data_IF_936275602241
#
_entry.id   IF_936275602241
#
_cell.length_a   1.000
_cell.length_b   1.000
_cell.length_c   1.000
_cell.angle_alpha   90.00
_cell.angle_beta   90.00
_cell.angle_gamma   90.00
#
_symmetry.space_group_name_H-M   'P 1'
#
loop_
_entity.id
_entity.type
_entity.pdbx_description
1 polymer ?
#
# COMPACT_ATOMS: atom_id res chain seq x y z
N UNK A 1 -26.46 -31.67 -41.01
CA UNK A 1 -26.87 -30.19 -40.40
C UNK A 1 -27.51 -30.07 -39.15
N UNK A 2 -26.25 -30.41 -37.87
CA UNK A 2 -26.43 -30.44 -36.80
C UNK A 2 -25.80 -29.90 -35.98
N UNK A 3 -24.25 -29.37 -35.93
CA UNK A 3 -23.07 -29.17 -35.24
C UNK A 3 -23.61 -27.23 -34.94
N UNK A 4 -23.82 -26.72 -36.28
CA UNK A 4 -23.62 -25.35 -36.13
C UNK A 4 -24.64 -24.19 -35.05
N UNK A 5 -25.73 -25.57 -34.55
CA UNK A 5 -26.20 -24.18 -33.71
C UNK A 5 -25.70 -24.83 -31.84
N UNK A 6 -25.01 -25.97 -31.76
CA UNK A 6 -24.05 -26.06 -30.40
C UNK A 6 -23.03 -25.18 -30.61
N UNK A 7 -22.20 -24.84 -31.39
CA UNK A 7 -21.33 -23.91 -31.15
C UNK A 7 -21.85 -22.73 -30.91
N UNK A 8 -22.72 -22.03 -30.95
CA UNK A 8 -23.76 -21.16 -30.69
C UNK A 8 -23.97 -21.32 -29.21
N UNK A 9 -24.57 -21.94 -28.86
CA UNK A 9 -24.60 -22.18 -27.03
C UNK A 9 -23.64 -22.17 -26.18
N UNK A 10 -22.34 -22.66 -27.01
CA UNK A 10 -21.08 -22.74 -25.67
C UNK A 10 -21.38 -21.08 -25.90
N UNK A 11 -21.05 -20.37 -26.95
CA UNK A 11 -20.38 -18.87 -27.10
C UNK A 11 -21.16 -18.23 -26.10
N UNK A 12 -22.92 -18.65 -26.26
CA UNK A 12 -23.45 -17.92 -25.50
C UNK A 12 -23.32 -18.32 -23.77
N UNK A 13 -22.80 -19.16 -23.55
CA UNK A 13 -22.90 -19.44 -22.17
C UNK A 13 -21.14 -18.70 -21.48
N UNK A 14 -20.41 -19.13 -22.52
CA UNK A 14 -19.10 -17.94 -22.10
C UNK A 14 -18.94 -17.08 -22.26
N UNK A 15 -20.06 -16.34 -22.90
CA UNK A 15 -20.28 -14.86 -22.66
C UNK A 15 -20.98 -14.47 -21.30
N UNK A 16 -21.71 -15.39 -21.09
CA UNK A 16 -22.95 -15.62 -19.72
C UNK A 16 -21.62 -15.26 -18.32
N UNK A 17 -20.50 -16.23 -18.37
CA UNK A 17 -19.63 -16.42 -17.83
C UNK A 17 -19.12 -15.74 -17.24
N UNK A 18 -18.58 -14.41 -18.35
CA UNK A 18 -17.49 -13.55 -18.44
C UNK A 18 -18.40 -12.30 -18.19
N UNK A 19 -19.81 -12.07 -18.36
CA UNK A 19 -20.64 -11.58 -17.71
C UNK A 19 -21.34 -11.28 -16.35
N UNK A 20 -20.91 -12.50 -15.97
CA UNK A 20 -21.25 -12.76 -14.22
C UNK A 20 -19.96 -12.74 -13.71
N UNK A 21 -18.87 -12.29 -14.03
CA UNK A 21 -17.46 -11.68 -13.81
C UNK A 21 -17.21 -13.25 -12.85
N UNK A 22 -17.67 -14.60 -13.41
CA UNK A 22 -16.84 -15.73 -12.71
C UNK A 22 -15.04 -15.99 -13.08
N UNK A 23 -14.95 -15.40 -14.20
CA UNK A 23 -13.87 -15.23 -15.20
C UNK A 23 -13.15 -14.20 -14.52
N UNK A 24 -13.38 -13.25 -13.57
CA UNK A 24 -12.31 -12.08 -12.85
C UNK A 24 -10.88 -12.40 -12.38
N UNK A 25 -9.80 -12.84 -13.27
CA UNK A 25 -8.54 -13.84 -12.42
C UNK A 25 -8.29 -12.39 -11.69
N UNK A 26 -8.84 -11.27 -12.00
CA UNK A 26 -7.69 -10.67 -10.08
C UNK A 26 -8.63 -10.56 -9.67
N UNK A 27 -9.70 -11.28 -8.95
CA UNK A 27 -10.30 -11.41 -8.00
C UNK A 27 -9.85 -12.62 -6.90
N UNK A 28 -8.71 -13.35 -8.01
CA UNK A 28 -7.71 -14.63 -7.42
C UNK A 28 -6.68 -14.52 -7.33
N UNK A 29 -5.92 -13.45 -7.27
CA UNK A 29 -4.73 -13.04 -6.92
C UNK A 29 -4.53 -13.08 -5.15
N UNK A 30 -4.36 -13.77 -4.64
CA UNK A 30 -4.26 -13.14 -3.42
C UNK A 30 -3.45 -12.31 -2.98
N UNK A 31 -2.89 -11.56 -1.70
CA UNK A 31 -2.72 -10.11 -1.40
C UNK A 31 -0.78 -11.25 -1.06
N UNK A 32 0.17 -10.53 -1.73
CA UNK A 32 1.18 -11.11 -1.58
C UNK A 32 2.59 -10.05 -1.65
N UNK A 33 3.34 -10.01 -0.68
CA UNK A 33 4.45 -9.30 -0.05
C UNK A 33 5.71 -11.04 -0.21
N UNK A 34 6.78 -10.21 -0.96
CA UNK A 34 7.37 -11.36 -0.81
C UNK A 34 9.25 -10.46 -1.35
N UNK A 35 9.94 -10.64 -0.36
CA UNK A 35 11.13 -10.20 -0.45
C UNK A 35 12.82 -11.46 -0.39
N UNK A 36 13.23 -10.39 -0.98
CA UNK A 36 14.54 -11.45 -1.37
C UNK A 36 16.09 -11.77 -0.69
N UNK A 37 16.06 -10.98 0.67
CA UNK A 37 17.61 -10.96 1.36
C UNK A 37 17.20 -11.10 2.81
N UNK A 38 16.70 -12.74 2.96
CA UNK A 38 16.60 -13.10 4.39
C UNK A 38 15.70 -11.83 5.59
N UNK A 39 14.91 -11.44 5.05
CA UNK A 39 14.25 -10.57 5.93
C UNK A 39 12.62 -11.49 4.49
N UNK A 40 11.93 -11.67 5.90
CA UNK A 40 10.38 -11.99 5.65
C UNK A 40 9.45 -11.29 5.77
N UNK A 41 8.39 -10.93 4.57
CA UNK A 41 7.38 -10.22 4.77
C UNK A 41 6.13 -11.21 5.25
N UNK A 42 5.98 -10.90 6.97
CA UNK A 42 4.85 -11.71 7.72
C UNK A 42 3.70 -11.42 7.11
N UNK A 43 2.89 -9.86 7.79
CA UNK A 43 1.60 -9.13 6.81
C UNK A 43 2.11 -8.16 6.50
N UNK A 44 0.88 -7.26 5.54
CA UNK A 44 1.11 -6.23 5.26
C UNK A 44 -0.50 -6.12 4.96
N UNK A 45 -0.49 -4.48 4.97
CA UNK A 45 -1.73 -3.32 4.66
C UNK A 45 -1.12 -2.64 3.85
N UNK A 46 -2.00 -2.26 2.59
CA UNK A 46 -2.11 -0.91 2.10
C UNK A 46 -3.53 -0.03 2.06
N UNK A 47 -3.05 0.97 2.56
CA UNK A 47 -3.93 2.37 2.23
C UNK A 47 -3.76 2.85 1.45
N UNK A 48 -4.99 4.30 1.12
CA UNK A 48 -4.67 5.31 0.58
C UNK A 48 -3.70 5.82 0.31
N UNK A 49 -3.13 6.08 1.61
CA UNK A 49 -1.84 7.38 2.40
C UNK A 49 -0.78 6.82 2.91
N UNK A 50 -1.09 5.25 2.89
CA UNK A 50 -0.19 4.62 4.12
C UNK A 50 0.22 2.97 3.83
N UNK A 51 1.29 2.87 4.00
CA UNK A 51 1.51 1.54 3.89
C UNK A 51 1.97 0.51 5.43
N UNK A 52 1.08 -0.41 5.90
CA UNK A 52 1.98 -0.99 6.91
C UNK A 52 2.75 -2.27 6.56
N UNK A 53 4.26 -2.36 6.76
CA UNK A 53 4.59 -4.09 6.84
C UNK A 53 4.78 -4.68 7.94
N UNK A 54 4.86 -5.81 8.38
CA UNK A 54 5.29 -6.67 9.33
C UNK A 54 6.30 -7.54 8.43
N UNK A 55 7.84 -7.03 9.04
CA UNK A 55 8.64 -7.75 8.81
C UNK A 55 9.75 -8.97 9.83
N UNK A 56 9.88 -10.12 9.35
CA UNK A 56 10.98 -10.75 10.73
C UNK A 56 12.22 -10.56 9.99
N UNK A 57 13.34 -10.47 11.28
CA UNK A 57 14.39 -10.76 10.88
C UNK A 57 14.34 -12.55 10.42
N UNK A 58 15.18 -12.96 9.55
CA UNK A 58 15.53 -14.62 9.13
C UNK A 58 17.00 -14.64 9.36
N UNK A 59 17.51 -13.53 9.47
CA UNK A 59 19.32 -13.66 9.74
C UNK A 59 19.61 -14.27 11.44
N UNK A 60 20.82 -15.22 11.33
CA UNK A 60 20.88 -15.61 12.48
C UNK A 60 21.85 -14.70 13.16
N UNK A 61 21.44 -13.13 12.84
CA UNK A 61 22.27 -12.09 13.30
C UNK A 61 21.08 -10.92 13.57
N UNK A 62 21.17 -9.94 14.00
CA UNK A 62 20.60 -9.08 14.64
C UNK A 62 21.26 -7.78 13.54
N UNK A 63 19.92 -7.04 12.59
CA UNK A 63 20.10 -6.54 11.90
C UNK A 63 19.30 -4.80 12.27
N UNK A 64 20.04 -3.67 12.04
CA UNK A 64 19.03 -2.66 12.09
C UNK A 64 18.63 -2.04 10.65
N UNK A 65 17.21 -2.11 10.54
CA UNK A 65 16.48 -1.39 9.33
C UNK A 65 16.68 0.14 9.46
N UNK A 66 16.96 0.53 8.20
CA UNK A 66 17.36 1.92 8.21
C UNK A 66 16.23 2.56 7.25
N UNK A 67 16.07 1.84 6.03
CA UNK A 67 14.86 2.60 5.70
C UNK A 67 13.63 1.77 4.90
N UNK A 68 12.73 1.84 4.96
CA UNK A 68 11.54 1.36 4.17
C UNK A 68 11.11 1.81 3.07
N UNK A 69 11.33 1.29 2.03
CA UNK A 69 10.60 2.25 0.47
C UNK A 69 10.03 1.73 0.01
N UNK A 70 8.52 2.03 -0.79
CA UNK A 70 7.97 1.38 -1.25
C UNK A 70 7.53 2.51 -2.78
N UNK A 71 7.47 1.47 -4.01
CA UNK A 71 7.51 2.23 -5.45
C UNK A 71 6.35 1.49 -6.18
N UNK A 72 5.06 2.42 -6.29
CA UNK A 72 4.45 1.93 -7.14
C UNK A 72 4.84 1.93 -8.64
N UNK A 73 5.06 0.70 -9.65
CA UNK A 73 5.41 0.22 -10.91
C UNK A 73 4.50 0.81 -11.95
N UNK A 74 3.20 1.35 -11.57
CA UNK A 74 2.54 1.76 -12.52
C UNK A 74 2.37 3.15 -12.76
N UNK A 75 1.87 3.41 -11.40
CA UNK A 75 2.26 5.52 -11.43
C UNK A 75 3.83 5.54 -10.90
N UNK A 76 4.56 5.29 -10.65
CA UNK A 76 6.01 6.24 -10.92
C UNK A 76 6.43 6.57 -9.00
N UNK A 77 5.09 6.84 -8.16
CA UNK A 77 5.34 7.37 -6.73
C UNK A 77 6.47 6.47 -6.08
N UNK A 78 6.82 6.85 -5.44
CA UNK A 78 7.58 6.45 -4.11
C UNK A 78 7.40 7.35 -2.87
N UNK A 79 7.41 5.91 -1.86
CA UNK A 79 7.31 6.68 -0.32
C UNK A 79 7.90 6.46 0.20
N UNK A 80 9.27 6.30 1.62
CA UNK A 80 10.06 5.86 2.14
C UNK A 80 9.55 6.59 3.81
N UNK A 81 10.05 5.80 4.30
CA UNK A 81 10.37 6.08 6.01
C UNK A 81 11.77 5.29 6.22
N UNK A 82 12.34 6.54 6.87
CA UNK A 82 13.59 6.33 7.68
C UNK A 82 13.19 5.76 8.67
N UNK A 83 13.79 5.08 9.34
CA UNK A 83 13.67 4.44 10.50
C UNK A 83 15.06 3.35 11.48
N UNK A 84 15.45 3.74 12.06
CA UNK A 84 16.72 3.81 12.45
C UNK A 84 16.57 2.34 13.35
N UNK A 85 15.46 0.91 13.39
CA UNK A 85 15.28 0.12 14.33
C UNK A 85 16.12 -1.00 14.04
N UNK A 86 16.84 -1.31 15.23
CA UNK A 86 17.40 -2.89 15.44
C UNK A 86 16.17 -4.13 15.87
N UNK A 87 16.08 -5.22 15.18
CA UNK A 87 15.32 -5.90 14.92
C UNK A 87 16.03 -7.48 15.47
N UNK A 88 16.05 -8.37 16.29
CA UNK A 88 16.83 -9.18 16.55
C UNK A 88 16.78 -10.61 15.57
N UNK A 89 16.96 -11.42 15.73
CA UNK A 89 16.60 -13.18 15.05
C UNK A 89 15.54 -13.33 15.62
N UNK A 90 14.46 -13.52 14.64
CA UNK A 90 13.45 -14.37 14.58
C UNK A 90 12.33 -13.44 15.39
N UNK A 91 12.86 -11.85 15.23
CA UNK A 91 12.17 -11.04 15.83
C UNK A 91 10.88 -9.85 14.89
N UNK A 92 9.78 -10.16 14.97
CA UNK A 92 8.74 -9.40 14.00
C UNK A 92 9.18 -7.78 14.30
N UNK A 93 9.18 -6.61 13.59
CA UNK A 93 8.61 -5.33 13.52
C UNK A 93 7.42 -4.53 13.04
N UNK A 94 6.36 -3.75 13.13
CA UNK A 94 5.84 -3.27 12.11
C UNK A 94 6.55 -1.88 11.70
N UNK A 95 6.46 -1.34 10.77
CA UNK A 95 6.77 -0.41 9.72
C UNK A 95 5.63 0.17 9.43
N UNK A 96 5.25 1.54 9.54
CA UNK A 96 4.26 2.82 9.13
C UNK A 96 5.16 3.11 8.04
N UNK A 97 4.79 3.45 6.93
CA UNK A 97 5.46 4.05 5.63
C UNK A 97 4.23 5.24 5.48
N UNK A 98 4.54 6.68 5.84
CA UNK A 98 3.72 7.51 5.26
C UNK A 98 3.40 8.20 3.91
N UNK A 99 2.65 8.70 3.86
CA UNK A 99 2.95 9.91 2.32
C UNK A 99 2.62 9.59 1.44
N UNK A 100 2.03 8.11 0.95
CA UNK A 100 2.02 7.02 -0.01
C UNK A 100 0.68 7.78 -0.84
N UNK A 101 0.95 7.56 -2.40
CA UNK A 101 -0.27 7.73 -2.99
C UNK A 101 -0.89 6.30 -3.86
N UNK A 102 -1.22 5.37 -3.39
CA UNK A 102 -1.66 4.23 -3.73
C UNK A 102 -2.75 3.74 -4.34
N UNK A 103 -3.45 5.21 -4.61
CA UNK A 103 -4.59 5.34 -5.53
C UNK A 103 -5.75 4.99 -4.72
N UNK A 104 -7.02 5.04 -5.34
CA UNK A 104 -8.46 4.67 -4.62
C UNK A 104 -8.65 3.36 -4.11
N UNK A 105 -9.67 3.05 -2.92
CA UNK A 105 -9.98 1.92 -2.47
C UNK A 105 -10.38 0.61 -3.59
N UNK A 106 -9.31 -0.27 -3.37
CA UNK A 106 -10.06 -1.47 -4.08
C UNK A 106 -9.10 -1.62 -5.67
N UNK A 107 -8.94 -0.46 -5.61
CA UNK A 107 -7.45 -0.40 -6.89
C UNK A 107 -6.42 -1.42 -6.62
N UNK A 108 -6.01 -2.55 -7.79
CA UNK A 108 -4.81 -3.62 -7.41
C UNK A 108 -3.69 -2.18 -7.32
N UNK A 109 -2.83 -2.76 -6.36
CA UNK A 109 -1.27 -1.62 -6.28
C UNK A 109 -0.32 -3.14 -6.56
N UNK A 110 0.53 -2.52 -7.40
CA UNK A 110 1.39 -3.45 -8.06
C UNK A 110 2.70 -2.63 -7.72
N UNK A 111 3.33 -2.78 -6.68
CA UNK A 111 4.35 -1.88 -5.63
C UNK A 111 5.68 -2.90 -5.40
N UNK A 112 7.12 -2.19 -5.47
CA UNK A 112 8.58 -2.84 -4.78
C UNK A 112 8.25 -2.23 -3.77
N UNK A 113 8.92 -3.44 -2.74
CA UNK A 113 9.05 -2.99 -1.72
C UNK A 113 10.51 -3.04 -1.35
N UNK A 114 11.71 -1.79 -1.15
CA UNK A 114 13.05 -1.69 -0.69
C UNK A 114 13.34 -1.35 0.62
N UNK A 115 14.04 -2.42 1.04
CA UNK A 115 14.51 -2.46 2.60
C UNK A 115 16.02 -2.23 2.45
N UNK A 116 16.45 -0.95 2.91
CA UNK A 116 17.85 -0.81 3.58
C UNK A 116 17.77 -1.19 4.94
N UNK A 117 19.26 -2.02 4.87
CA UNK A 117 19.46 -2.55 6.38
C UNK A 117 20.94 -3.13 6.40
N UNK A 118 21.64 -2.77 7.89
CA UNK A 118 22.88 -3.04 8.07
C UNK A 118 22.87 -3.91 9.10
N UNK A 119 23.35 -5.15 8.67
CA UNK A 119 23.98 -6.55 9.68
C UNK A 119 24.78 -5.68 10.67
N UNK A 120 24.64 -5.85 11.88
CA UNK A 120 25.79 -5.97 13.18
C UNK A 120 27.25 -6.25 12.87
N UNK A 121 27.40 -7.12 12.38
CA UNK A 121 28.31 -7.69 12.45
C UNK A 121 29.62 -7.34 10.84
N UNK A 122 28.92 -7.16 10.21
CA UNK A 122 29.53 -6.45 8.99
C UNK A 122 29.45 -4.93 8.68
N UNK A 123 28.68 -4.42 9.71
CA UNK A 123 28.85 -2.83 9.37
C UNK A 123 28.14 -1.99 8.05
N UNK A 124 28.10 -2.86 7.27
CA UNK A 124 27.87 -2.80 5.53
C UNK A 124 26.40 -2.58 5.49
N UNK A 125 25.94 -1.39 4.46
CA UNK A 125 24.62 -1.22 4.19
C UNK A 125 24.13 -2.02 2.72
N UNK A 126 22.81 -2.77 2.96
CA UNK A 126 22.24 -3.61 2.10
C UNK A 126 20.80 -3.25 1.79
N UNK A 127 20.64 -3.62 0.69
CA UNK A 127 19.28 -3.58 0.06
C UNK A 127 18.78 -4.86 -0.10
N UNK A 128 17.51 -4.92 0.47
CA UNK A 128 16.69 -5.98 0.35
C UNK A 128 15.19 -5.68 -1.01
N UNK A 129 15.19 -5.94 -2.12
CA UNK A 129 14.32 -5.59 -2.96
C UNK A 129 13.17 -7.12 -2.72
N UNK A 130 11.71 -6.54 -2.85
CA UNK A 130 10.73 -7.59 -2.33
C UNK A 130 9.66 -6.97 -3.84
N UNK A 131 8.52 -7.36 -3.78
CA UNK A 131 7.57 -7.13 -4.84
C UNK A 131 5.80 -7.21 -3.68
N UNK A 132 5.48 -6.30 -3.34
CA UNK A 132 3.78 -6.12 -3.17
C UNK A 132 2.97 -6.00 -3.99
N UNK A 133 2.21 -7.08 -3.98
CA UNK A 133 0.83 -6.86 -4.90
C UNK A 133 -0.36 -7.27 -3.60
N UNK A 134 -1.19 -6.19 -3.67
CA UNK A 134 -2.28 -6.06 -2.91
C UNK A 134 -3.09 -5.41 -3.77
N UNK A 135 -4.76 -5.30 -2.93
CA UNK A 135 -5.54 -4.06 -3.22
C UNK A 135 -5.33 -3.17 -1.91
N UNK A 136 -5.68 -2.16 -2.34
CA UNK A 136 -5.95 -0.72 -1.33
C UNK A 136 -7.29 -1.32 -0.44
N UNK A 137 -6.38 -1.15 0.93
CA UNK A 137 -7.75 -1.49 2.11
C UNK A 137 -8.24 -0.78 2.26
N UNK A 138 -8.98 -0.40 3.08
CA UNK A 138 -9.53 0.27 4.06
C UNK A 138 -10.23 2.34 2.93
N UNK A 139 -10.75 2.88 3.91
CA UNK A 139 -11.65 3.75 2.70
C UNK A 139 -10.46 5.28 2.33
N UNK A 140 -10.84 5.28 1.14
CA UNK A 140 -9.70 6.53 0.19
C UNK A 140 -10.53 7.60 1.31
N UNK A 141 -10.22 8.06 2.40
CA UNK A 141 -9.99 9.30 2.58
C UNK A 141 -9.08 10.53 2.34
N UNK A 142 -9.17 10.58 1.27
CA UNK A 142 -8.97 11.41 0.18
C UNK A 142 -8.35 12.81 1.18
N UNK A 143 -7.35 13.80 0.63
CA UNK A 143 -7.81 14.64 1.55
C UNK A 143 -8.29 15.45 1.11
N UNK A 144 -9.68 15.40 0.33
CA UNK A 144 -11.34 16.12 0.17
C UNK A 144 -11.79 15.61 1.52
N UNK A 145 -11.57 14.34 1.62
CA UNK A 145 -12.64 13.75 2.33
C UNK A 145 -12.02 13.87 3.81
N UNK A 146 -10.79 14.36 4.31
CA UNK A 146 -10.66 14.32 5.50
C UNK A 146 -10.86 15.90 5.87
N UNK A 147 -10.72 16.68 4.74
CA UNK A 147 -11.40 18.34 5.04
C UNK A 147 -12.54 18.17 5.20
N UNK A 148 -13.37 17.65 4.41
CA UNK A 148 -15.10 17.51 5.20
C UNK A 148 -15.49 16.97 5.58
N UNK A 149 -14.49 15.59 6.37
CA UNK A 149 -14.93 15.03 8.08
C UNK A 149 -14.65 16.65 8.54
N UNK A 150 -13.06 16.63 8.52
CA UNK A 150 -13.42 17.64 9.52
C UNK A 150 -13.86 18.83 9.52
N UNK A 151 -14.84 19.65 8.52
CA UNK A 151 -15.30 20.60 8.39
C UNK A 151 -16.88 20.00 8.90
N UNK A 152 -17.49 19.06 9.05
CA UNK A 152 -18.21 18.11 8.93
C UNK A 152 -18.65 18.13 10.69
N UNK A 153 -17.06 17.90 10.95
CA UNK A 153 -17.08 17.58 12.61
C UNK A 153 -16.62 18.82 13.65
N UNK A 154 -16.65 20.01 12.78
CA UNK A 154 -15.86 21.26 13.73
C UNK A 154 -14.82 21.14 14.19
N UNK A 155 -13.48 20.18 13.64
CA UNK A 155 -12.29 19.80 13.91
C UNK A 155 -11.25 20.50 13.08
N UNK A 156 -11.54 21.44 11.71
CA UNK A 156 -10.73 22.35 11.19
C UNK A 156 -9.19 22.94 11.53
N UNK A 157 -9.23 23.42 13.01
CA UNK A 157 -8.67 23.55 13.32
C UNK A 157 -7.44 22.98 13.78
N UNK A 158 -7.59 21.67 14.60
CA UNK A 158 -7.01 20.72 14.61
C UNK A 158 -5.93 20.05 13.33
N UNK A 159 -6.52 20.26 12.46
CA UNK A 159 -5.95 19.35 10.98
C UNK A 159 -4.11 19.76 11.19
N UNK A 160 -3.57 21.24 11.01
CA UNK A 160 -2.39 21.44 11.28
C UNK A 160 -1.67 20.34 11.89
N UNK A 161 -2.30 20.33 13.42
CA UNK A 161 -1.39 19.50 14.45
C UNK A 161 -1.75 17.85 13.85
N UNK A 162 -2.69 17.26 13.06
CA UNK A 162 -2.26 16.05 13.10
C UNK A 162 -1.87 15.77 11.37
N UNK A 163 -2.34 16.84 10.57
CA UNK A 163 -1.48 16.36 9.23
C UNK A 163 -0.20 17.68 8.80
N UNK A 164 -0.08 18.20 9.79
CA UNK A 164 0.99 19.36 9.75
C UNK A 164 0.84 20.66 9.45
N UNK A 165 1.83 21.45 9.70
CA UNK A 165 1.16 22.83 9.35
C UNK A 165 1.49 23.30 7.93
N UNK A 166 0.27 24.26 7.36
CA UNK A 166 -0.39 24.56 5.98
C UNK A 166 -1.56 23.31 5.41
N UNK A 167 -1.67 22.28 6.30
CA UNK A 167 -2.61 21.34 5.43
C UNK A 167 -4.07 21.80 6.07
N UNK A 168 -4.52 22.78 6.68
CA UNK A 168 -6.01 23.40 7.06
C UNK A 168 -5.83 24.68 5.54
N UNK A 169 -4.84 25.02 5.21
CA UNK A 169 -4.58 26.08 4.10
C UNK A 169 -4.42 25.33 2.85
N UNK A 170 -4.09 24.03 2.73
CA UNK A 170 -4.35 22.85 1.30
C UNK A 170 -5.81 22.48 1.64
N UNK A 171 -6.24 22.35 2.53
CA UNK A 171 -7.65 22.26 2.26
C UNK A 171 -8.70 23.46 1.67
N UNK A 172 -8.43 24.44 2.88
CA UNK A 172 -9.10 25.90 1.46
C UNK A 172 -9.22 25.91 0.13
N UNK A 173 -7.52 25.67 -0.17
CA UNK A 173 -7.28 26.33 -1.62
C UNK A 173 -7.71 25.29 -2.70
N UNK A 174 -7.66 23.93 -1.97
CA UNK A 174 -7.75 22.90 -2.99
C UNK A 174 -9.33 22.38 -3.12
N UNK A 175 -10.18 22.68 -1.94
CA UNK A 175 -11.41 21.98 -2.09
C UNK A 175 -12.28 23.31 -1.29
N UNK A 176 -12.04 24.24 -1.26
CA UNK A 176 -12.84 25.29 -0.28
C UNK A 176 -13.42 24.72 0.93
N UNK A 177 -13.18 24.18 1.59
CA UNK A 177 -13.18 23.52 3.04
C UNK A 177 -12.75 24.03 3.77
N UNK A 178 -12.78 24.05 5.26
CA UNK A 178 -12.71 24.55 6.58
C UNK A 178 -11.96 26.11 6.37
N UNK A 179 -12.06 26.74 5.45
CA UNK A 179 -11.87 28.30 4.79
C UNK A 179 -11.98 29.29 5.60
N UNK A 180 -12.61 29.39 6.79
CA UNK A 180 -12.90 29.62 8.15
C UNK A 180 -11.75 30.79 8.58
N UNK A 181 -12.45 32.34 8.20
CA UNK A 181 -11.49 33.39 8.72
C UNK A 181 -11.67 33.46 10.17
#
# INVERSE_FOLDING_TARGET
MTYGWVILVFLLVIAALVYLGVLNPDMLLPDKCVLSAGITCVDFEVEASRVVVILQNSFTESITINSVEMRDKNSGFSCFNSVGKEVKTDEKESFVILGCNNGDTGRKLNGELLVTFTKKVSGLPHVAQGSIISRVSGSSTSSSDICQNAESSGLCEGLDIVFGEGYMASCCSNYELCCWN
#
